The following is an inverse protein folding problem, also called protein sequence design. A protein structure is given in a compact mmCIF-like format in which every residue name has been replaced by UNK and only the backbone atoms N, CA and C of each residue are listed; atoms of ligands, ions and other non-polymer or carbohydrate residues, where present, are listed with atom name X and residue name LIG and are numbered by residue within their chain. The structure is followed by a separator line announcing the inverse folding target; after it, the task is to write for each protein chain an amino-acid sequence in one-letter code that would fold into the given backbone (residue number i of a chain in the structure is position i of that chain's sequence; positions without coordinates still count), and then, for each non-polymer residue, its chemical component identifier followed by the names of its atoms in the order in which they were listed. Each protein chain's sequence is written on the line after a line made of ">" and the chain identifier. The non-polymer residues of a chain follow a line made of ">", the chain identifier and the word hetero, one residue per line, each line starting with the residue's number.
data_IF_198297262287
#
_entry.id   IF_198297262287
#
_cell.length_a   1.000
_cell.length_b   1.000
_cell.length_c   1.000
_cell.angle_alpha   90.00
_cell.angle_beta   90.00
_cell.angle_gamma   90.00
#
_symmetry.space_group_name_H-M   'P 1'
#
loop_
_entity.id
_entity.type
_entity.pdbx_description
1 polymer ?
#
# COMPACT_ATOMS: atom_id res chain seq x y z
N UNK A 1 20.56 -11.40 10.32
CA UNK A 1 19.58 -11.07 9.89
C UNK A 1 18.60 -10.15 9.19
N UNK A 2 18.99 -9.75 8.36
CA UNK A 2 18.26 -8.97 7.36
C UNK A 2 17.39 -9.37 6.53
N UNK A 3 15.73 -8.97 7.28
CA UNK A 3 14.64 -9.38 6.73
C UNK A 3 14.23 -8.61 5.67
N UNK A 4 15.21 -8.64 3.95
CA UNK A 4 14.70 -7.96 3.32
C UNK A 4 13.07 -7.79 3.25
N UNK A 5 12.71 -7.17 3.72
CA UNK A 5 10.89 -6.63 3.39
C UNK A 5 10.84 -6.91 1.82
N UNK A 6 10.15 -7.73 1.27
CA UNK A 6 9.66 -7.86 0.23
C UNK A 6 8.97 -6.70 -0.54
N UNK A 7 9.51 -5.73 -1.37
CA UNK A 7 8.37 -4.88 -1.90
C UNK A 7 7.00 -5.86 -2.44
N UNK A 8 5.76 -5.12 -1.76
CA UNK A 8 5.11 -5.58 -2.08
C UNK A 8 3.95 -4.30 -3.16
N UNK A 9 3.93 -4.17 -3.82
CA UNK A 9 3.03 -3.06 -4.78
C UNK A 9 1.70 -3.99 -5.42
N UNK A 10 0.78 -3.18 -4.79
CA UNK A 10 -0.35 -3.55 -5.02
C UNK A 10 -1.70 -2.17 -5.55
N UNK A 11 -2.96 -2.32 -6.33
CA UNK A 11 -3.19 -1.04 -6.95
C UNK A 11 -4.64 -1.03 -6.04
N UNK A 12 -4.97 -0.70 -5.50
CA UNK A 12 -6.07 -0.05 -4.23
C UNK A 12 -7.28 0.88 -4.71
N UNK A 13 -8.27 0.84 -5.08
CA UNK A 13 -9.29 2.14 -5.50
C UNK A 13 -9.29 3.07 -4.68
N UNK A 14 -9.95 4.10 -5.08
CA UNK A 14 -9.32 5.75 -4.40
C UNK A 14 -7.81 6.07 -4.48
N UNK A 15 -7.82 8.05 -4.06
CA UNK A 15 -6.82 8.37 -4.28
C UNK A 15 -5.39 8.42 -2.98
N UNK A 16 -4.37 8.96 -3.14
CA UNK A 16 -3.79 8.88 -2.11
C UNK A 16 -3.70 10.31 -1.38
N UNK A 17 -5.10 11.33 -1.93
CA UNK A 17 -5.36 12.41 -0.60
C UNK A 17 -5.76 11.75 1.16
N UNK A 18 -4.57 12.68 1.38
CA UNK A 18 -4.88 12.82 3.13
C UNK A 18 -4.87 11.45 3.82
N UNK A 19 -3.78 10.90 3.87
CA UNK A 19 -3.78 9.49 4.86
C UNK A 19 -3.19 8.52 3.64
N UNK A 20 -3.16 8.57 2.39
CA UNK A 20 -2.84 7.59 1.42
C UNK A 20 -1.98 6.63 2.15
N UNK A 21 -0.80 6.60 2.48
CA UNK A 21 0.02 5.68 3.19
C UNK A 21 -0.60 4.66 4.07
N UNK A 22 -1.10 5.31 4.70
CA UNK A 22 -1.75 4.06 6.06
C UNK A 22 -3.26 3.38 5.45
N UNK A 23 -4.21 4.29 4.34
CA UNK A 23 -5.24 3.80 3.48
C UNK A 23 -4.51 2.15 2.79
N UNK A 24 -3.40 2.64 1.95
CA UNK A 24 -2.30 1.36 1.90
C UNK A 24 -2.23 0.26 2.83
N UNK A 25 -1.30 0.38 4.42
CA UNK A 25 -1.42 -0.45 4.56
C UNK A 25 -3.12 -1.12 5.61
N UNK A 26 -4.06 -0.33 5.82
CA UNK A 26 -4.92 -1.17 5.48
C UNK A 26 -6.01 -1.80 5.04
N UNK A 27 -5.50 -1.50 3.34
CA UNK A 27 -6.02 -1.69 2.14
C UNK A 27 -5.29 -3.39 1.83
N UNK A 28 -4.06 -3.66 2.28
CA UNK A 28 -2.94 -4.95 2.02
C UNK A 28 -3.94 -5.52 3.20
N UNK A 29 -3.94 -5.44 4.89
CA UNK A 29 -4.69 -5.59 5.56
C UNK A 29 -5.74 -6.69 5.35
N UNK A 30 -6.57 -5.78 4.89
CA UNK A 30 -8.08 -6.26 4.51
C UNK A 30 -8.60 -6.76 3.71
N UNK A 31 -7.63 -6.53 1.92
CA UNK A 31 -8.00 -7.47 1.37
C UNK A 31 -6.96 -8.49 0.91
N UNK A 32 -5.39 -8.14 1.06
CA UNK A 32 -4.40 -9.20 1.31
C UNK A 32 -4.49 -10.61 2.17
N UNK A 33 -4.93 -9.79 3.03
CA UNK A 33 -4.54 -10.34 4.73
C UNK A 33 -3.29 -10.61 5.05
N UNK A 34 -2.41 -9.58 4.77
CA UNK A 34 -0.84 -9.29 4.90
C UNK A 34 -0.62 -8.20 5.79
N UNK A 35 0.18 -8.54 6.76
CA UNK A 35 0.72 -6.88 7.32
C UNK A 35 1.94 -5.83 6.60
N UNK A 36 1.58 -5.16 6.32
CA UNK A 36 1.90 -4.10 5.22
C UNK A 36 2.65 -3.02 6.47
N UNK A 37 4.11 -3.03 6.24
CA UNK A 37 4.75 -1.89 6.59
C UNK A 37 5.53 -0.54 5.80
N UNK A 38 5.85 0.29 6.57
CA UNK A 38 6.00 1.27 5.36
C UNK A 38 5.44 1.62 3.67
N UNK A 39 4.27 2.12 3.78
CA UNK A 39 3.75 1.94 2.79
C UNK A 39 3.89 3.33 2.08
N UNK A 40 4.38 3.51 0.73
CA UNK A 40 4.11 5.12 -0.19
C UNK A 40 2.84 4.66 -0.65
N UNK A 41 2.35 5.62 -0.74
CA UNK A 41 1.01 5.53 -1.77
C UNK A 41 1.87 6.37 -2.83
N UNK A 42 1.22 6.29 -4.03
CA UNK A 42 1.10 6.91 -5.50
C UNK A 42 -0.24 6.79 -5.88
N UNK A 43 -0.18 8.08 -6.67
CA UNK A 43 -1.70 7.91 -7.83
C UNK A 43 -1.05 7.12 -8.92
N UNK A 44 -2.09 6.21 -9.36
CA UNK A 44 -2.38 5.31 -10.54
C UNK A 44 -3.44 5.69 -11.44
N UNK A 45 -4.05 6.10 -11.07
CA UNK A 45 -5.40 6.92 -12.25
C UNK A 45 -6.03 7.86 -11.16
N UNK A 46 -6.99 8.49 -11.91
CA UNK A 46 -8.05 9.15 -11.46
C UNK A 46 -9.12 8.74 -10.21
N UNK A 47 -9.01 7.47 -10.01
CA UNK A 47 -9.97 6.13 -9.43
C UNK A 47 -9.17 5.14 -8.48
N UNK A 48 -7.56 5.08 -8.80
CA UNK A 48 -6.59 4.07 -8.39
C UNK A 48 -5.37 4.79 -7.71
N UNK A 49 -4.81 4.33 -6.90
CA UNK A 49 -3.95 4.51 -6.24
C UNK A 49 -2.98 3.31 -6.33
N UNK A 50 -1.53 3.51 -6.03
CA UNK A 50 -0.56 2.32 -6.34
C UNK A 50 0.10 2.45 -4.67
N UNK A 51 -0.24 1.31 -4.48
CA UNK A 51 0.72 0.99 -2.58
C UNK A 51 1.52 0.52 -2.82
N UNK A 52 2.82 1.06 -2.67
CA UNK A 52 3.89 0.61 -2.87
C UNK A 52 4.35 0.12 -1.05
N UNK A 53 4.41 -0.99 -0.54
CA UNK A 53 4.47 -1.13 1.17
C UNK A 53 5.50 -2.33 0.49
N UNK A 54 5.78 -2.69 1.98
CA UNK A 54 6.94 -3.83 2.63
C UNK A 54 6.47 -4.44 3.05
N UNK A 55 5.85 -6.21 2.82
CA UNK A 55 5.15 -6.97 3.26
C UNK A 55 6.08 -8.06 3.21
#
# INVERSE_FOLDING_TARGET
>A
FQVEAKPCADTFPGDCRNGGNERCAISFSSYKKRKASNCQCRPYDDKKRLCDCEC
#
